data_IF_195067711978
#
_entry.id   IF_195067711978
#
_cell.length_a   1.000
_cell.length_b   1.000
_cell.length_c   1.000
_cell.angle_alpha   90.00
_cell.angle_beta   90.00
_cell.angle_gamma   90.00
#
_symmetry.space_group_name_H-M   'P 1'
#
loop_
_entity.id
_entity.type
_entity.pdbx_description
1 polymer ?
#
# COMPACT_ATOMS: atom_id res chain seq x y z
N UNK A 1 -3.74 -9.16 14.30
CA UNK A 1 -4.44 -6.92 14.40
C UNK A 1 -4.24 -6.68 14.98
N UNK A 2 -3.27 -5.44 14.60
CA UNK A 2 -2.92 -4.15 14.83
C UNK A 2 -3.87 -3.41 15.06
N UNK A 3 -3.71 -2.42 16.24
CA UNK A 3 -5.07 -1.14 16.11
C UNK A 3 -4.95 -0.34 15.42
N UNK A 4 -6.39 0.21 15.26
CA UNK A 4 -6.71 1.07 14.29
C UNK A 4 -5.69 2.24 14.01
N UNK A 5 -4.94 2.79 14.68
CA UNK A 5 -4.20 4.06 15.13
C UNK A 5 -2.99 3.27 14.16
N UNK A 6 -2.48 2.68 14.80
CA UNK A 6 -1.53 1.86 14.07
C UNK A 6 -1.53 1.56 12.47
N UNK A 7 -2.77 0.65 11.98
CA UNK A 7 -3.38 0.61 10.46
C UNK A 7 -3.81 2.03 10.22
N UNK A 8 -4.07 2.81 10.08
CA UNK A 8 -4.19 4.25 9.40
C UNK A 8 -2.83 5.14 9.60
N UNK A 9 -2.12 4.62 10.56
CA UNK A 9 -0.34 5.21 10.04
C UNK A 9 0.39 4.37 8.96
N UNK A 10 -0.11 3.42 9.53
CA UNK A 10 0.93 2.39 7.77
C UNK A 10 0.10 3.06 6.87
N UNK A 11 -1.73 3.12 6.37
CA UNK A 11 -2.05 3.65 5.31
C UNK A 11 -1.87 4.83 5.08
N UNK A 12 -1.43 5.60 6.05
CA UNK A 12 -0.92 6.94 5.55
C UNK A 12 0.59 6.76 4.56
N UNK A 13 1.45 5.79 5.29
CA UNK A 13 2.72 5.80 4.87
C UNK A 13 2.79 4.93 3.39
N UNK A 14 2.14 4.04 3.27
CA UNK A 14 1.59 3.38 1.91
C UNK A 14 1.31 4.37 0.66
N UNK A 15 -0.24 5.01 0.86
CA UNK A 15 -0.41 6.21 0.31
C UNK A 15 0.58 7.04 -0.08
N UNK A 16 0.94 7.64 0.57
CA UNK A 16 2.26 8.90 0.80
C UNK A 16 3.38 8.33 -0.01
N UNK A 17 3.94 7.32 0.13
CA UNK A 17 4.90 6.73 -0.91
C UNK A 17 4.43 6.33 -2.36
N UNK A 18 3.13 6.15 -2.70
CA UNK A 18 2.66 5.60 -3.88
C UNK A 18 2.78 7.23 -4.80
N UNK A 19 2.14 8.25 -4.22
CA UNK A 19 1.90 9.66 -4.19
C UNK A 19 3.24 10.45 -4.74
N UNK A 20 4.44 10.04 -4.32
CA UNK A 20 5.56 10.31 -4.19
C UNK A 20 6.47 9.69 -4.88
N UNK A 21 6.48 8.46 -5.15
CA UNK A 21 7.40 7.52 -5.85
C UNK A 21 6.40 6.71 -7.11
N UNK A 22 5.56 6.96 -6.98
CA UNK A 22 4.79 5.74 -8.23
C UNK A 22 4.58 4.24 -7.37
N UNK A 23 5.40 4.06 -6.06
CA UNK A 23 5.29 2.84 -6.10
C UNK A 23 4.31 2.51 -4.32
N UNK A 24 4.09 1.48 -4.16
CA UNK A 24 4.14 1.06 -2.46
C UNK A 24 5.25 0.42 -2.45
N UNK A 25 5.51 0.54 -0.96
CA UNK A 25 6.72 0.14 -0.03
C UNK A 25 6.40 -1.38 -0.07
N UNK A 26 7.75 -2.24 0.10
CA UNK A 26 7.66 -3.24 0.37
C UNK A 26 7.32 -3.40 2.12
N UNK A 27 6.89 -4.75 2.75
CA UNK A 27 6.66 -4.75 3.87
C UNK A 27 8.09 -4.17 5.17
N UNK A 28 9.20 -4.40 4.62
CA UNK A 28 10.36 -3.77 5.14
C UNK A 28 10.81 -2.83 5.21
N UNK A 29 9.73 -2.07 4.58
CA UNK A 29 10.55 -0.70 4.39
C UNK A 29 9.02 -0.06 5.04
N UNK A 30 7.70 -0.54 4.91
CA UNK A 30 6.83 -0.04 6.07
C UNK A 30 7.17 -0.28 7.31
N UNK A 31 7.87 -1.62 7.66
CA UNK A 31 8.31 -1.61 9.27
C UNK A 31 9.24 -1.13 9.57
N UNK A 32 10.43 -0.42 8.61
CA UNK A 32 11.26 0.57 8.86
C UNK A 32 10.41 1.86 9.58
N UNK A 33 9.68 2.24 8.52
CA UNK A 33 8.76 3.37 8.39
C UNK A 33 7.73 3.70 9.77
N UNK A 34 7.46 2.59 10.34
CA UNK A 34 6.66 2.36 11.64
C UNK A 34 7.56 2.25 12.75
N UNK A 35 9.16 2.13 12.14
CA UNK A 35 9.80 1.49 13.48
C UNK A 35 9.62 0.50 14.54
N UNK A 36 8.76 -0.88 13.80
CA UNK A 36 8.58 -2.33 14.62
C UNK A 36 9.21 -2.70 13.50
N UNK A 37 9.43 -4.29 14.54
CA UNK A 37 10.02 -5.65 13.55
C UNK A 37 9.35 -5.62 11.97
N UNK A 38 9.98 -6.55 11.17
CA UNK A 38 9.91 -6.67 10.04
C UNK A 38 8.64 -7.51 9.40
N UNK A 39 8.36 -8.81 11.04
CA UNK A 39 7.58 -9.51 10.78
C UNK A 39 6.25 -8.95 11.27
N UNK A 40 6.22 -7.52 12.46
CA UNK A 40 4.88 -7.16 12.57
C UNK A 40 4.80 -6.09 11.59
N UNK A 41 5.91 -5.39 10.72
CA UNK A 41 4.87 -4.96 9.54
C UNK A 41 4.83 -5.49 8.29
N UNK A 42 4.98 -6.89 8.11
CA UNK A 42 4.23 -8.13 7.22
C UNK A 42 2.77 -7.92 7.52
N UNK A 43 2.82 -8.40 9.14
CA UNK A 43 1.32 -8.92 9.51
C UNK A 43 0.15 -7.62 9.87
N UNK A 44 1.37 -6.33 9.57
CA UNK A 44 0.31 -5.18 9.68
C UNK A 44 -0.33 -5.40 7.85
N UNK A 45 0.28 -5.18 6.81
CA UNK A 45 0.42 -5.28 5.28
C UNK A 45 -1.17 -6.26 4.86
N UNK A 46 -0.62 -7.30 6.06
CA UNK A 46 -2.05 -8.39 5.68
C UNK A 46 -3.26 -8.10 6.58
N UNK A 47 -3.15 -7.24 7.46
CA UNK A 47 -4.22 -6.65 8.69
C UNK A 47 -5.09 -5.91 7.67
N UNK A 48 -4.32 -4.86 7.13
CA UNK A 48 -4.60 -3.39 5.94
C UNK A 48 -5.54 -4.64 5.06
N UNK A 49 -4.64 -5.42 4.23
CA UNK A 49 -5.55 -6.19 3.29
C UNK A 49 -6.73 -6.95 3.44
N UNK A 50 -6.79 -7.61 4.64
CA UNK A 50 -7.73 -8.12 5.53
C UNK A 50 -8.98 -7.51 5.86
N UNK A 51 -8.72 -6.06 5.76
CA UNK A 51 -9.65 -5.33 6.45
C UNK A 51 -11.10 -4.80 5.46
N UNK A 52 -12.05 -4.88 6.23
CA UNK A 52 -13.55 -4.35 5.20
C UNK A 52 -13.64 -3.38 4.47
N UNK A 53 -13.88 -3.58 3.10
CA UNK A 53 -13.98 -2.86 2.10
C UNK A 53 -12.65 -3.05 1.36
N UNK A 54 -11.88 -3.66 1.54
CA UNK A 54 -10.56 -4.48 0.17
C UNK A 54 -10.02 -3.04 -0.46
N UNK A 55 -9.52 -2.01 0.25
CA UNK A 55 -9.33 -1.18 -0.12
C UNK A 55 -7.54 -1.32 -1.05
N UNK A 56 -6.91 -2.11 0.30
CA UNK A 56 -5.67 -2.96 -0.39
C UNK A 56 -5.47 -4.57 -0.76
N UNK A 57 -5.27 -4.45 -2.13
CA UNK A 57 -5.12 -6.07 -2.71
C UNK A 57 -3.51 -6.38 -2.73
N UNK A 58 -2.72 -7.40 -2.29
CA UNK A 58 -2.19 -8.28 -2.50
C UNK A 58 -1.94 -8.96 -4.02
N UNK A 59 -0.98 -9.12 -4.39
CA UNK A 59 -0.79 -10.30 -5.41
C UNK A 59 -0.50 -11.20 -5.22
N UNK A 60 -1.61 -12.29 -5.60
CA UNK A 60 -1.87 -13.85 -5.10
C UNK A 60 -0.10 -14.38 -4.99
N UNK A 61 0.28 -15.31 -3.75
CA UNK A 61 0.78 -16.00 -3.35
C UNK A 61 2.05 -14.99 -3.22
N UNK A 62 2.14 -13.60 -2.82
CA UNK A 62 3.36 -12.89 -1.95
C UNK A 62 2.76 -11.96 -1.35
N UNK A 63 3.75 -10.82 -0.85
CA UNK A 63 3.40 -10.33 -0.24
C UNK A 63 3.43 -8.50 -0.14
N UNK A 64 3.35 -8.55 -1.65
CA UNK A 64 3.44 -7.48 -2.71
C UNK A 64 2.26 -6.88 -2.73
N UNK A 65 2.56 -5.50 -2.36
CA UNK A 65 0.40 -4.80 -2.86
C UNK A 65 0.48 -4.53 -4.09
N UNK A 66 -0.97 -4.95 -4.79
CA UNK A 66 -0.72 -5.51 -5.71
C UNK A 66 -1.76 -3.55 -6.29
N UNK A 67 -2.74 -3.18 -5.66
CA UNK A 67 -3.35 -2.20 -5.56
C UNK A 67 -4.16 -1.63 -4.21
N UNK A 68 -3.79 -0.26 -4.32
CA UNK A 68 -4.69 0.65 -3.28
C UNK A 68 -5.54 1.25 -3.93
N UNK A 69 -6.43 0.97 -3.58
CA UNK A 69 -7.13 2.36 -4.48
C UNK A 69 -7.88 3.68 -3.99
N UNK A 70 -7.51 4.51 -4.92
CA UNK A 70 -8.31 4.45 -6.18
C UNK A 70 -6.77 3.97 -7.20
N UNK A 71 -5.52 3.25 -6.66
CA UNK A 71 -4.65 2.87 -7.53
C UNK A 71 -4.28 1.67 -8.26
N UNK A 72 -3.33 1.30 -8.97
CA UNK A 72 -3.15 0.19 -9.20
C UNK A 72 -1.94 0.13 -9.59
N UNK A 73 -1.16 -0.67 -8.92
CA UNK A 73 0.14 -0.78 -9.40
C UNK A 73 0.60 -1.60 -11.04
N UNK A 74 0.13 -1.93 -11.03
CA UNK A 74 -0.17 -3.15 -12.31
C UNK A 74 -0.36 -2.09 -13.47
N UNK A 75 -0.21 -2.04 -14.43
CA UNK A 75 -0.51 -0.80 -15.92
C UNK A 75 -1.76 -1.56 -16.24
N UNK A 76 -3.08 -0.88 -16.45
CA UNK A 76 -3.85 -0.74 -16.91
C UNK A 76 -4.30 0.77 -17.60
N UNK A 77 -5.24 0.63 -18.54
CA UNK A 77 -5.95 1.52 -19.70
C UNK A 77 -6.10 3.09 -18.91
N UNK A 78 -6.65 2.57 -17.97
CA UNK A 78 -6.61 3.50 -16.96
C UNK A 78 -5.69 4.87 -16.36
N UNK A 79 -5.08 5.81 -16.94
CA UNK A 79 -4.05 6.40 -16.14
C UNK A 79 -4.22 7.55 -15.11
N UNK A 80 -3.86 7.44 -14.20
CA UNK A 80 -3.79 8.62 -13.24
C UNK A 80 -2.58 9.41 -12.96
N UNK A 81 -3.03 11.04 -13.43
CA UNK A 81 -1.40 11.99 -12.91
C UNK A 81 -2.14 12.69 -12.00
N UNK A 82 -1.00 12.79 -10.78
CA UNK A 82 -0.96 13.50 -9.62
C UNK A 82 0.44 15.04 -10.39
N UNK A 83 -0.08 16.07 -9.98
CA UNK A 83 0.76 17.17 -10.33
C UNK A 83 1.72 17.27 -11.57
N UNK A 84 0.53 16.72 -12.60
CA UNK A 84 0.66 16.49 -13.71
C UNK A 84 1.80 15.26 -14.12
N UNK A 85 2.05 14.47 -13.57
CA UNK A 85 3.27 13.10 -13.62
C UNK A 85 1.92 12.21 -13.79
N UNK A 86 2.50 11.42 -14.85
CA UNK A 86 1.72 10.34 -15.13
C UNK A 86 2.99 8.89 -14.90
N UNK A 87 2.53 8.57 -13.24
CA UNK A 87 3.02 7.20 -12.97
C UNK A 87 2.58 6.38 -12.71
N UNK A 88 1.21 6.40 -12.56
CA UNK A 88 0.01 5.50 -11.85
C UNK A 88 -0.81 5.23 -13.09
N UNK A 89 -2.19 4.20 -12.36
CA UNK A 89 -2.80 3.69 -12.86
C UNK A 89 -3.88 3.47 -12.34
N UNK A 90 -5.61 3.55 -12.85
CA UNK A 90 -6.62 3.41 -12.16
C UNK A 90 -6.54 2.01 -11.70
N UNK A 91 -7.78 1.25 -11.09
CA UNK A 91 -8.09 0.24 -10.67
C UNK A 91 -9.30 -0.19 -11.23
#
# INVERSE_FOLDING_TARGET
MADIQTLDKAYHVIISSLVDTGQAPHYSELATALGCPIEEGRQIVHDLAGGTGGAIRLNPDTDWIATVRPFSLIPTPFKISVDGEQKWFGV
#
